data_IF_528665480190
#
_entry.id   IF_528665480190
#
_cell.length_a   1.000
_cell.length_b   1.000
_cell.length_c   1.000
_cell.angle_alpha   90.00
_cell.angle_beta   90.00
_cell.angle_gamma   90.00
#
_symmetry.space_group_name_H-M   'P 1'
#
loop_
_entity.id
_entity.type
_entity.pdbx_description
1 polymer ?
#
# COMPACT_ATOMS: atom_id res chain seq x y z
N UNK A 1 -3.11 31.59 -1.02
CA UNK A 1 -3.95 30.88 -0.97
C UNK A 1 -3.45 29.29 -0.24
N UNK A 2 -2.64 29.34 -1.24
CA UNK A 2 -1.50 27.93 -0.98
C UNK A 2 -1.32 28.25 0.50
N UNK A 3 -0.58 29.44 1.21
CA UNK A 3 0.00 29.67 2.50
C UNK A 3 -1.73 29.48 3.49
N UNK A 4 -2.60 29.90 3.07
CA UNK A 4 -3.51 29.47 4.02
C UNK A 4 -4.12 28.20 4.23
N UNK A 5 -3.84 27.47 3.12
CA UNK A 5 -4.17 26.15 3.07
C UNK A 5 -3.26 25.30 4.04
N UNK A 6 -1.62 25.74 3.91
CA UNK A 6 -0.48 25.36 4.62
C UNK A 6 -1.03 25.89 6.33
N UNK A 7 -1.65 26.67 6.53
CA UNK A 7 -2.27 27.10 7.58
C UNK A 7 -3.17 25.91 8.59
N UNK A 8 -3.93 25.19 7.58
CA UNK A 8 -4.62 23.94 8.08
C UNK A 8 -3.94 22.98 8.78
N UNK A 9 -3.58 23.25 9.76
CA UNK A 9 -2.99 21.97 10.17
C UNK A 9 -3.37 20.61 10.21
N UNK A 10 -3.00 19.49 10.12
CA UNK A 10 -4.02 18.34 10.11
C UNK A 10 -3.95 18.08 12.32
N UNK A 11 -4.87 17.95 12.61
CA UNK A 11 -5.14 17.94 14.17
C UNK A 11 -3.58 16.39 14.19
N UNK A 12 -3.43 15.44 13.51
CA UNK A 12 -2.84 14.41 13.54
C UNK A 12 -0.75 14.91 13.83
N UNK A 13 -0.98 15.99 13.10
CA UNK A 13 0.38 16.87 12.87
C UNK A 13 1.08 17.19 14.01
N UNK A 14 -0.15 17.80 14.92
CA UNK A 14 0.41 18.46 16.55
C UNK A 14 0.43 17.38 17.56
N UNK A 15 0.18 15.82 17.00
CA UNK A 15 0.68 15.00 18.32
C UNK A 15 1.97 14.40 17.81
N UNK A 16 2.79 14.96 16.56
CA UNK A 16 3.90 14.73 16.59
C UNK A 16 4.90 14.49 17.37
N UNK A 17 5.98 13.98 17.51
CA UNK A 17 6.85 14.31 18.89
C UNK A 17 7.21 15.37 18.32
N UNK A 18 8.27 15.19 17.24
CA UNK A 18 9.20 16.50 16.19
C UNK A 18 8.12 17.94 16.58
N UNK A 19 6.65 17.60 16.57
CA UNK A 19 5.82 19.44 16.94
C UNK A 19 6.38 19.48 18.13
N UNK A 20 5.86 18.34 19.32
CA UNK A 20 5.34 18.73 20.40
C UNK A 20 7.11 19.12 20.71
N UNK A 21 8.18 18.82 20.24
CA UNK A 21 9.78 19.01 20.89
C UNK A 21 10.19 20.31 19.85
N UNK A 22 9.03 21.19 19.12
CA UNK A 22 9.36 22.52 18.90
C UNK A 22 10.13 22.38 17.39
N UNK A 23 10.71 21.10 17.58
CA UNK A 23 11.53 20.80 16.36
C UNK A 23 10.84 21.21 14.78
N UNK A 24 9.80 21.18 14.84
CA UNK A 24 8.77 21.61 13.59
C UNK A 24 7.51 22.19 13.52
N UNK A 25 7.38 22.79 13.02
CA UNK A 25 5.97 23.99 12.77
C UNK A 25 5.23 23.80 12.76
N UNK A 26 5.32 22.23 12.50
CA UNK A 26 3.75 21.13 12.08
C UNK A 26 2.92 21.47 10.52
N UNK A 27 3.99 22.54 9.46
CA UNK A 27 3.73 23.18 8.52
C UNK A 27 4.36 21.85 7.29
N UNK A 28 3.43 21.42 6.31
CA UNK A 28 4.47 20.94 4.90
C UNK A 28 4.33 22.28 3.73
N UNK A 29 5.86 22.49 3.35
CA UNK A 29 5.75 23.66 2.61
C UNK A 29 5.97 23.08 0.93
N UNK A 30 5.13 23.00 0.34
CA UNK A 30 5.02 22.82 -1.09
C UNK A 30 5.57 24.37 -2.03
N UNK A 31 5.08 25.32 -1.65
CA UNK A 31 6.01 26.29 -2.31
C UNK A 31 7.06 27.21 -1.27
N UNK A 32 8.72 27.44 -1.98
CA UNK A 32 9.52 27.98 -1.48
C UNK A 32 9.41 29.55 -1.60
N UNK A 33 8.58 30.65 -0.67
CA UNK A 33 8.36 31.92 -0.66
C UNK A 33 10.50 32.69 -1.01
N UNK A 34 11.36 31.91 -0.50
CA UNK A 34 12.78 32.28 -1.17
C UNK A 34 12.99 32.17 -2.53
N UNK A 35 13.03 31.20 -3.43
CA UNK A 35 13.16 30.78 -4.45
C UNK A 35 11.91 31.21 -5.45
N UNK A 36 10.82 31.70 -5.08
CA UNK A 36 9.64 31.23 -5.99
C UNK A 36 9.00 29.40 -6.27
N UNK A 37 10.03 28.32 -6.27
CA UNK A 37 9.44 27.08 -6.36
C UNK A 37 8.59 26.58 -6.20
N UNK A 38 8.11 25.55 -6.40
CA UNK A 38 6.61 24.76 -6.77
C UNK A 38 6.84 23.64 -7.04
N UNK A 39 6.39 22.28 -6.98
CA UNK A 39 6.12 21.39 -7.62
C UNK A 39 5.54 21.47 -9.01
N UNK A 40 6.05 21.05 -9.88
CA UNK A 40 5.13 20.92 -11.39
C UNK A 40 3.91 19.85 -11.13
N UNK A 41 3.33 18.95 -10.33
CA UNK A 41 2.62 18.20 -10.13
C UNK A 41 1.37 18.87 -9.28
N UNK A 42 1.23 20.26 -8.83
CA UNK A 42 0.60 20.95 -8.25
C UNK A 42 0.22 21.89 -9.24
N UNK A 43 0.33 22.11 -10.74
CA UNK A 43 0.19 23.09 -11.60
C UNK A 43 -1.57 23.18 -11.68
N UNK A 44 -2.44 21.57 -11.46
CA UNK A 44 -3.86 22.15 -11.57
C UNK A 44 -4.37 22.98 -10.62
N UNK A 45 -3.98 22.76 -9.10
CA UNK A 45 -4.57 23.65 -7.94
C UNK A 45 -4.00 25.01 -8.61
N UNK A 46 -2.73 25.50 -9.47
CA UNK A 46 -2.38 26.94 -9.65
C UNK A 46 -3.31 27.27 -10.63
N UNK A 47 -4.07 26.67 -11.41
CA UNK A 47 -4.64 27.02 -12.57
C UNK A 47 -6.10 27.32 -11.88
N UNK A 48 -6.61 26.18 -11.13
CA UNK A 48 -7.59 26.61 -10.50
C UNK A 48 -8.06 27.74 -9.98
N UNK A 49 -6.95 28.02 -9.00
CA UNK A 49 -6.87 29.38 -8.15
C UNK A 49 -6.49 30.72 -8.93
N UNK A 50 -6.08 30.45 -10.11
CA UNK A 50 -5.85 32.03 -10.69
C UNK A 50 -7.30 32.00 -11.86
N UNK A 51 -8.35 30.81 -12.14
CA UNK A 51 -9.36 31.03 -12.57
C UNK A 51 -10.34 31.59 -11.74
N UNK A 52 -10.74 31.39 -10.37
CA UNK A 52 -11.58 31.58 -9.30
C UNK A 52 -11.38 32.84 -9.08
N UNK A 53 -9.92 33.46 -9.13
CA UNK A 53 -9.69 35.00 -8.92
C UNK A 53 -9.51 35.74 -9.87
N UNK A 54 -9.74 35.40 -11.43
CA UNK A 54 -9.54 35.87 -12.23
C UNK A 54 -7.98 36.62 -12.55
N UNK A 55 -7.21 35.86 -12.49
CA UNK A 55 -5.38 35.91 -12.32
C UNK A 55 -5.59 35.47 -13.66
N UNK A 56 -5.18 36.08 -14.54
CA UNK A 56 -3.91 35.85 -16.21
C UNK A 56 -2.54 35.16 -15.43
N UNK A 57 -2.37 33.73 -15.78
CA UNK A 57 -1.08 33.39 -15.79
C UNK A 57 -0.31 32.34 -17.21
N UNK A 58 0.83 32.88 -16.99
CA UNK A 58 1.47 32.27 -17.77
C UNK A 58 2.18 31.29 -17.89
N UNK A 59 1.76 30.33 -18.59
CA UNK A 59 2.56 28.43 -18.58
C UNK A 59 3.42 28.27 -19.40
N UNK A 60 4.47 28.21 -19.17
CA UNK A 60 5.29 27.50 -20.30
C UNK A 60 5.04 26.32 -21.06
N UNK A 61 5.21 26.36 -22.55
CA UNK A 61 4.40 25.11 -23.02
C UNK A 61 5.37 23.39 -22.63
N UNK A 62 6.24 23.78 -22.42
CA UNK A 62 6.65 22.35 -21.79
C UNK A 62 6.36 21.79 -20.99
N UNK A 63 5.97 22.49 -19.74
CA UNK A 63 5.16 22.50 -18.68
C UNK A 63 3.65 21.94 -19.16
N UNK A 64 2.95 22.48 -19.80
CA UNK A 64 1.44 22.14 -19.95
C UNK A 64 1.10 21.38 -21.13
N UNK A 65 1.99 20.59 -21.75
CA UNK A 65 1.99 20.32 -23.21
C UNK A 65 1.60 18.70 -22.82
N UNK A 66 -0.11 18.08 -22.94
CA UNK A 66 0.06 16.74 -22.34
C UNK A 66 0.60 16.32 -24.08
N UNK A 67 1.02 14.77 -24.48
CA UNK A 67 1.90 14.02 -25.04
C UNK A 67 0.44 13.36 -26.13
N UNK A 68 0.35 14.00 -27.48
CA UNK A 68 -0.97 13.66 -28.48
C UNK A 68 -0.37 12.26 -28.48
N UNK A 69 -0.85 11.29 -27.74
CA UNK A 69 -1.51 9.86 -28.01
C UNK A 69 -2.65 9.26 -27.64
N UNK A 70 -3.30 8.23 -29.05
CA UNK A 70 -4.36 7.71 -29.13
C UNK A 70 -4.20 6.17 -28.25
N UNK A 71 -5.42 5.71 -27.48
CA UNK A 71 -5.65 5.26 -26.73
C UNK A 71 -5.25 3.76 -27.44
N UNK A 72 -5.48 3.64 -28.95
CA UNK A 72 -5.89 2.12 -29.40
C UNK A 72 -4.16 2.19 -30.05
N UNK A 73 -3.03 3.32 -29.76
CA UNK A 73 -1.95 2.85 -30.35
C UNK A 73 -0.78 2.03 -28.93
N UNK A 74 -1.74 2.55 -27.65
CA UNK A 74 -1.12 2.08 -26.34
C UNK A 74 -1.52 0.81 -26.44
N UNK A 75 -2.76 0.39 -26.50
CA UNK A 75 -3.34 -1.10 -26.59
C UNK A 75 -2.49 -2.03 -27.48
N UNK A 76 -2.38 -1.26 -28.95
CA UNK A 76 -1.58 -2.28 -29.98
C UNK A 76 -0.04 -2.20 -28.99
N UNK A 77 0.44 -1.13 -28.92
CA UNK A 77 2.14 -1.53 -28.22
C UNK A 77 2.05 -2.43 -26.78
N UNK A 78 0.92 -2.08 -25.81
CA UNK A 78 0.84 -3.27 -24.76
C UNK A 78 0.90 -4.73 -25.25
N UNK A 79 0.05 -5.23 -26.47
CA UNK A 79 -0.04 -5.93 -27.02
C UNK A 79 0.84 -6.33 -27.69
N UNK A 80 1.74 -6.04 -28.46
CA UNK A 80 2.89 -6.54 -29.04
C UNK A 80 3.47 -6.78 -27.92
N UNK A 81 4.25 -6.39 -26.58
CA UNK A 81 5.26 -6.71 -25.49
C UNK A 81 4.46 -8.45 -25.16
N UNK A 82 3.48 -9.22 -26.07
CA UNK A 82 3.08 -10.09 -25.85
C UNK A 82 3.60 -10.52 -23.91
N UNK A 83 2.97 -10.36 -23.12
CA UNK A 83 3.45 -10.30 -21.81
C UNK A 83 3.46 -12.13 -20.91
N UNK A 84 3.92 -12.51 -20.75
CA UNK A 84 3.70 -13.61 -20.39
C UNK A 84 3.62 -13.87 -18.80
N UNK A 85 2.95 -15.31 -17.86
CA UNK A 85 2.91 -15.38 -16.67
C UNK A 85 3.24 -16.90 -16.29
N UNK A 86 3.98 -17.19 -16.41
CA UNK A 86 4.26 -19.09 -15.75
C UNK A 86 4.01 -19.44 -17.19
N UNK A 87 4.50 -18.89 -18.08
CA UNK A 87 4.58 -19.51 -20.11
C UNK A 87 3.40 -18.79 -20.39
N UNK A 88 2.52 -18.82 -19.83
CA UNK A 88 1.11 -18.64 -20.64
C UNK A 88 0.89 -17.08 -20.54
N UNK A 89 0.29 -16.76 -21.60
CA UNK A 89 0.24 -15.30 -22.13
C UNK A 89 -1.22 -14.28 -21.77
N UNK A 90 -0.42 -13.48 -20.88
CA UNK A 90 -1.62 -12.86 -20.37
C UNK A 90 -2.37 -11.53 -20.80
N UNK A 91 -3.62 -11.44 -20.42
CA UNK A 91 -4.64 -11.26 -20.90
C UNK A 91 -4.38 -9.62 -20.16
N UNK A 92 -4.75 -8.93 -21.11
CA UNK A 92 -4.32 -7.17 -20.68
C UNK A 92 -5.74 -6.52 -20.55
N UNK A 93 -5.90 -6.33 -19.25
CA UNK A 93 -7.92 -5.81 -18.90
C UNK A 93 -7.73 -3.78 -19.42
N UNK A 94 -8.96 -3.84 -19.94
CA UNK A 94 -9.07 -2.38 -20.35
C UNK A 94 -8.25 -0.82 -19.39
N UNK A 95 -8.85 -1.16 -18.24
CA UNK A 95 -8.28 -0.60 -16.91
C UNK A 95 -7.13 -0.29 -17.12
N UNK A 96 -5.99 -1.30 -17.38
CA UNK A 96 -4.75 -1.15 -17.20
C UNK A 96 -4.57 -0.69 -18.42
N UNK A 97 -4.20 -0.82 -19.61
CA UNK A 97 -4.55 0.31 -20.50
C UNK A 97 -4.90 1.86 -20.69
N UNK A 98 -6.13 2.06 -19.89
CA UNK A 98 -6.43 2.68 -19.35
C UNK A 98 -5.13 4.27 -18.51
N UNK A 99 -4.81 3.47 -17.93
CA UNK A 99 -4.06 3.56 -16.29
C UNK A 99 -2.69 4.20 -17.16
N UNK A 100 -2.24 3.30 -18.54
CA UNK A 100 -1.18 3.54 -19.05
C UNK A 100 -1.28 4.94 -20.03
N UNK A 101 -2.14 4.25 -21.29
CA UNK A 101 -2.76 5.67 -21.51
C UNK A 101 -2.40 7.05 -21.09
N UNK A 102 -3.36 6.85 -19.77
CA UNK A 102 -3.40 8.42 -18.97
C UNK A 102 -1.79 8.21 -18.67
N UNK A 103 -1.08 7.61 -18.10
CA UNK A 103 0.47 8.26 -17.50
C UNK A 103 1.13 8.35 -18.91
N UNK A 104 1.27 8.04 -19.85
CA UNK A 104 1.80 8.24 -20.78
C UNK A 104 1.48 9.08 -21.42
N UNK A 105 0.65 9.93 -21.32
CA UNK A 105 -0.38 11.32 -21.97
C UNK A 105 -0.21 12.46 -20.88
N UNK A 106 0.14 12.09 -20.06
CA UNK A 106 0.19 12.98 -18.66
C UNK A 106 1.62 13.24 -18.32
N UNK A 107 2.40 12.35 -18.67
CA UNK A 107 3.64 12.61 -18.12
C UNK A 107 4.51 12.53 -16.72
N UNK A 108 3.74 13.16 -15.92
CA UNK A 108 3.53 12.92 -14.53
C UNK A 108 1.62 12.33 -13.97
N UNK A 109 1.94 11.75 -13.32
CA UNK A 109 0.76 11.05 -12.16
C UNK A 109 0.79 10.45 -11.21
N UNK A 110 0.39 10.13 -10.35
CA UNK A 110 -0.27 9.22 -9.00
C UNK A 110 -1.39 8.37 -9.34
N UNK A 111 -1.06 7.02 -9.53
CA UNK A 111 -1.85 5.76 -10.02
C UNK A 111 -2.74 4.96 -9.04
N UNK A 112 -3.35 5.26 -8.36
CA UNK A 112 -4.41 4.52 -7.45
C UNK A 112 -4.74 3.10 -8.15
N UNK A 113 -4.09 2.20 -7.91
CA UNK A 113 -4.28 0.53 -8.36
C UNK A 113 -4.58 -0.01 -7.02
N UNK A 114 -5.70 -0.91 -6.90
CA UNK A 114 -5.83 -1.65 -5.42
C UNK A 114 -5.19 -2.91 -5.69
N UNK A 115 -4.48 -3.54 -4.70
CA UNK A 115 -3.85 -5.03 -4.40
C UNK A 115 -4.61 -5.91 -5.74
N UNK A 116 -3.87 -6.68 -6.02
CA UNK A 116 -4.24 -7.85 -7.23
C UNK A 116 -4.91 -6.89 -8.45
N UNK A 117 -4.84 -5.69 -8.68
CA UNK A 117 -5.06 -4.99 -10.14
C UNK A 117 -4.08 -5.36 -11.29
N UNK A 118 -3.05 -6.06 -10.66
CA UNK A 118 -2.10 -6.18 -11.65
C UNK A 118 -0.52 -5.16 -11.97
N UNK A 119 -0.31 -4.00 -10.69
CA UNK A 119 0.56 -2.99 -11.15
C UNK A 119 1.59 -3.38 -11.31
N UNK A 120 2.38 -4.57 -11.20
CA UNK A 120 3.56 -4.73 -11.88
C UNK A 120 3.11 -4.72 -13.66
N UNK A 121 2.10 -4.94 -14.17
CA UNK A 121 1.97 -4.76 -15.84
C UNK A 121 1.98 -3.50 -16.15
N UNK A 122 1.09 -2.73 -15.13
CA UNK A 122 1.38 -1.37 -15.86
C UNK A 122 2.60 -0.67 -15.91
N UNK A 123 3.22 -0.99 -14.57
CA UNK A 123 4.67 -0.65 -14.75
C UNK A 123 5.25 -1.09 -15.71
N UNK A 124 5.98 -2.64 -16.14
CA UNK A 124 6.43 -3.37 -17.32
C UNK A 124 5.95 -2.60 -18.63
N UNK A 125 4.65 -2.18 -18.51
CA UNK A 125 4.49 -1.27 -19.73
C UNK A 125 4.72 0.05 -19.80
N UNK A 126 4.77 0.55 -19.21
CA UNK A 126 5.45 2.67 -18.63
C UNK A 126 7.06 2.16 -18.97
N UNK A 127 7.58 1.45 -18.50
CA UNK A 127 9.27 1.14 -18.31
C UNK A 127 9.62 0.49 -19.64
N UNK A 128 8.55 -0.77 -20.55
CA UNK A 128 8.86 -1.00 -21.86
C UNK A 128 9.25 0.10 -22.65
N UNK A 129 7.99 1.07 -22.95
CA UNK A 129 7.64 2.43 -23.37
C UNK A 129 8.58 3.22 -23.39
N UNK A 130 9.37 3.68 -21.96
CA UNK A 130 10.14 4.88 -21.76
C UNK A 130 11.60 3.78 -22.39
N UNK A 131 12.13 2.75 -22.21
CA UNK A 131 13.39 2.20 -22.37
C UNK A 131 13.17 2.50 -24.29
N UNK A 132 11.99 2.50 -24.74
CA UNK A 132 12.12 3.44 -26.16
C UNK A 132 12.55 3.61 -26.59
N UNK A 133 11.57 5.13 -25.84
CA UNK A 133 11.84 6.60 -25.73
C UNK A 133 13.12 7.19 -25.57
N UNK A 134 13.49 6.84 -24.51
CA UNK A 134 14.56 7.62 -23.87
C UNK A 134 15.86 6.49 -24.03
N UNK A 135 16.90 6.67 -25.18
CA UNK A 135 17.27 5.86 -25.42
C UNK A 135 19.24 6.44 -24.31
N UNK A 136 19.60 7.41 -24.53
CA UNK A 136 20.52 8.19 -24.09
C UNK A 136 19.97 8.39 -22.24
N UNK A 137 19.02 7.84 -21.19
CA UNK A 137 19.21 8.31 -20.15
C UNK A 137 18.25 6.91 -19.29
N UNK A 138 18.30 6.71 -18.18
CA UNK A 138 18.21 5.40 -17.03
C UNK A 138 16.55 5.67 -16.96
N UNK A 139 16.67 4.98 -16.39
CA UNK A 139 15.18 4.74 -15.79
C UNK A 139 14.80 3.77 -14.13
N UNK A 140 14.42 4.41 -13.72
CA UNK A 140 14.75 4.41 -12.30
C UNK A 140 13.18 3.51 -11.40
N UNK A 141 13.00 2.14 -10.70
CA UNK A 141 12.13 1.87 -10.11
C UNK A 141 12.28 2.09 -8.98
N UNK A 142 11.86 2.74 -7.75
CA UNK A 142 11.54 2.19 -6.70
C UNK A 142 10.65 1.83 -5.63
N UNK A 143 11.37 0.67 -5.26
CA UNK A 143 10.53 0.00 -4.05
C UNK A 143 11.02 -0.09 -2.73
N UNK A 144 9.54 -0.19 -1.74
CA UNK A 144 10.25 -0.36 -0.61
C UNK A 144 10.73 -0.84 0.26
N UNK A 145 10.92 -2.73 -0.21
CA UNK A 145 11.76 -3.86 0.48
C UNK A 145 12.61 -4.17 -0.61
N UNK A 146 13.83 -5.07 -0.37
CA UNK A 146 14.41 -6.33 -1.12
C UNK A 146 13.77 -7.16 -1.80
N UNK A 147 13.04 -7.52 -0.93
CA UNK A 147 11.89 -8.55 -1.75
C UNK A 147 11.29 -8.47 -2.39
N UNK A 148 10.51 -7.09 -2.84
CA UNK A 148 9.29 -6.64 -3.67
C UNK A 148 10.71 -5.80 -4.72
N UNK A 149 12.10 -5.68 -5.10
CA UNK A 149 12.69 -5.58 -6.00
C UNK A 149 13.02 -6.95 -6.67
N UNK A 150 13.35 -8.12 -5.57
CA UNK A 150 13.30 -9.82 -6.62
C UNK A 150 12.15 -9.76 -7.11
N UNK A 151 11.03 -9.59 -6.48
CA UNK A 151 9.64 -9.90 -7.42
C UNK A 151 9.93 -8.97 -8.61
N UNK A 152 9.67 -8.07 -8.36
CA UNK A 152 9.46 -7.08 -9.75
C UNK A 152 10.30 -7.22 -10.70
N UNK A 153 11.55 -7.50 -10.35
CA UNK A 153 12.74 -8.31 -11.33
C UNK A 153 11.86 -9.23 -11.89
N UNK A 154 11.79 -10.44 -10.58
CA UNK A 154 11.08 -11.90 -11.72
C UNK A 154 10.09 -11.73 -12.50
N UNK A 155 9.19 -11.23 -11.82
CA UNK A 155 7.36 -10.42 -12.78
C UNK A 155 8.10 -10.07 -13.81
N UNK A 156 9.33 -9.32 -14.62
CA UNK A 156 9.61 -8.64 -15.49
C UNK A 156 10.49 -9.66 -16.45
N UNK A 157 11.10 -10.47 -16.23
CA UNK A 157 11.82 -11.41 -16.79
C UNK A 157 10.68 -13.01 -17.52
N UNK A 158 9.77 -12.94 -16.03
CA UNK A 158 8.61 -13.60 -16.57
C UNK A 158 7.59 -13.13 -17.47
N UNK A 159 7.20 -11.99 -17.53
CA UNK A 159 6.71 -11.63 -18.49
C UNK A 159 7.60 -11.12 -20.05
N UNK A 160 8.57 -11.68 -20.53
CA UNK A 160 9.60 -11.52 -21.55
C UNK A 160 10.31 -10.62 -21.25
N UNK A 161 11.20 -10.13 -20.59
CA UNK A 161 12.04 -8.97 -20.81
C UNK A 161 13.33 -9.50 -20.59
N UNK A 162 14.51 -9.15 -21.30
CA UNK A 162 15.75 -9.82 -20.99
C UNK A 162 16.07 -9.27 -19.84
N UNK A 163 17.54 -9.89 -19.20
CA UNK A 163 18.24 -9.69 -17.97
C UNK A 163 19.07 -8.64 -18.46
N UNK A 164 19.69 -8.20 -19.76
CA UNK A 164 20.42 -7.58 -20.09
C UNK A 164 20.37 -6.04 -19.98
N UNK A 165 18.82 -5.86 -19.62
CA UNK A 165 17.98 -4.57 -19.46
C UNK A 165 17.82 -4.01 -18.11
N UNK A 166 17.75 -4.83 -17.14
CA UNK A 166 17.67 -4.84 -15.91
C UNK A 166 18.65 -4.90 -14.59
N UNK A 167 18.41 -4.10 -14.04
CA UNK A 167 19.89 -3.78 -12.39
C UNK A 167 19.38 -4.10 -11.58
N UNK A 168 19.50 -4.64 -10.32
CA UNK A 168 19.21 -4.70 -9.18
C UNK A 168 19.87 -3.93 -8.11
N UNK A 169 19.30 -2.82 -7.37
CA UNK A 169 20.43 -2.19 -6.18
C UNK A 169 19.47 -2.35 -4.82
N UNK A 170 20.52 -3.16 -4.08
CA UNK A 170 19.67 -3.34 -2.84
C UNK A 170 21.29 -3.94 -2.01
N UNK A 171 21.25 -3.66 -0.31
CA UNK A 171 22.78 -4.66 0.20
C UNK A 171 23.08 -6.00 -0.46
N UNK A 172 24.59 -5.10 -1.00
CA UNK A 172 25.31 -6.58 -1.57
C UNK A 172 25.16 -6.74 -3.02
N UNK A 173 24.84 -5.85 -4.00
CA UNK A 173 24.52 -5.51 -5.52
C UNK A 173 25.33 -4.14 -5.76
N UNK A 174 26.00 -4.14 -6.72
CA UNK A 174 26.87 -3.20 -7.32
C UNK A 174 26.03 -2.05 -7.34
N UNK A 175 26.36 -0.79 -7.66
CA UNK A 175 25.22 0.50 -7.53
C UNK A 175 25.62 1.14 -8.74
N UNK A 176 26.53 0.81 -9.57
CA UNK A 176 27.10 1.53 -10.96
C UNK A 176 26.32 0.39 -11.57
N UNK A 177 25.88 0.67 -12.88
CA UNK A 177 25.29 -0.15 -14.27
C UNK A 177 25.47 0.75 -15.47
N UNK A 178 25.81 -0.17 -16.65
CA UNK A 178 25.26 0.52 -17.89
C UNK A 178 24.13 0.17 -18.37
N UNK A 179 23.22 -0.88 -17.71
CA UNK A 179 21.84 -1.29 -18.00
C UNK A 179 20.82 -0.09 -17.77
N UNK A 180 19.77 -0.38 -18.33
CA UNK A 180 19.28 0.86 -19.08
C UNK A 180 17.75 1.33 -17.36
N UNK A 181 17.97 0.46 -16.82
CA UNK A 181 16.26 -0.11 -16.17
C UNK A 181 17.16 -0.48 -14.63
N UNK A 182 16.65 0.22 -13.83
CA UNK A 182 17.16 0.02 -12.22
C UNK A 182 16.00 -0.02 -11.11
N UNK A 183 16.27 -1.28 -10.77
CA UNK A 183 15.64 -1.64 -9.97
C UNK A 183 16.09 -1.62 -8.33
N UNK A 184 14.99 -0.77 -7.42
CA UNK A 184 15.91 -0.08 -6.32
C UNK A 184 15.38 0.09 -4.79
N UNK A 185 15.72 -0.57 -3.63
CA UNK A 185 15.08 0.21 -2.79
C UNK A 185 15.70 1.53 -2.60
N UNK A 186 14.54 2.31 -1.78
CA UNK A 186 15.23 3.84 -1.24
C UNK A 186 16.33 3.77 -0.11
N UNK A 187 16.61 3.11 0.76
CA UNK A 187 17.97 2.99 1.11
C UNK A 187 18.84 2.98 0.52
N UNK A 188 18.82 1.96 -0.50
CA UNK A 188 19.97 1.98 -0.98
C UNK A 188 20.75 3.09 -1.83
N UNK A 189 19.42 4.39 -2.18
CA UNK A 189 20.30 5.55 -3.22
C UNK A 189 20.02 6.80 -1.92
N UNK A 190 19.34 6.76 -1.35
CA UNK A 190 19.30 8.35 -0.88
C UNK A 190 20.21 9.09 -0.20
N UNK A 191 21.25 8.38 0.40
CA UNK A 191 22.51 8.94 0.45
C UNK A 191 23.58 9.22 -0.77
N UNK A 192 23.03 8.93 -2.34
CA UNK A 192 23.97 9.10 -3.23
C UNK A 192 23.90 10.39 -3.29
N UNK A 193 24.43 11.11 -3.97
CA UNK A 193 24.54 12.69 -4.24
C UNK A 193 23.83 12.97 -5.48
N UNK A 194 23.92 13.88 -5.83
CA UNK A 194 22.90 14.72 -7.09
C UNK A 194 23.33 14.47 -8.17
N UNK A 195 24.38 14.40 -8.50
CA UNK A 195 25.15 13.90 -9.78
C UNK A 195 24.68 12.55 -10.58
N UNK A 196 24.15 11.40 -9.36
CA UNK A 196 24.31 10.09 -9.45
C UNK A 196 23.02 10.04 -10.57
N UNK A 197 21.56 10.85 -10.38
CA UNK A 197 20.76 11.18 -10.90
C UNK A 197 20.50 11.89 -11.67
N UNK A 198 21.75 12.24 -12.37
CA UNK A 198 21.29 13.25 -13.70
C UNK A 198 21.02 12.34 -15.25
N UNK A 199 21.46 11.00 -15.14
CA UNK A 199 20.92 9.92 -16.25
C UNK A 199 19.78 10.00 -15.98
N UNK A 200 18.98 10.02 -14.97
CA UNK A 200 17.64 9.57 -14.99
C UNK A 200 16.58 10.09 -16.12
N UNK A 201 15.72 9.60 -16.70
CA UNK A 201 15.06 10.68 -17.63
C UNK A 201 13.23 10.20 -17.13
N UNK A 202 13.47 8.96 -16.37
CA UNK A 202 11.85 8.33 -15.91
C UNK A 202 12.32 7.53 -14.60
N UNK A 203 10.98 8.56 -13.48
CA UNK A 203 11.17 7.01 -12.18
C UNK A 203 9.71 6.73 -12.18
N UNK A 204 10.13 5.78 -11.44
CA UNK A 204 8.52 5.43 -10.65
C UNK A 204 8.74 5.16 -9.28
N UNK A 205 7.88 5.32 -9.02
CA UNK A 205 7.78 5.18 -7.11
C UNK A 205 6.50 3.86 -6.66
N UNK A 206 6.98 2.57 -6.69
CA UNK A 206 5.36 1.70 -6.39
C UNK A 206 5.43 1.75 -4.70
N UNK A 207 4.41 1.82 -4.41
CA UNK A 207 4.05 1.79 -2.77
C UNK A 207 4.39 3.33 -2.55
N UNK A 208 3.48 4.05 -3.52
CA UNK A 208 4.12 5.47 -3.44
C UNK A 208 3.71 6.18 -2.19
N UNK A 209 2.39 5.94 -1.70
CA UNK A 209 2.38 6.58 -0.30
C UNK A 209 3.08 6.52 0.89
N UNK A 210 4.42 6.01 0.44
CA UNK A 210 5.42 5.75 1.43
C UNK A 210 6.37 7.07 1.24
N UNK A 211 6.01 7.75 -0.33
CA UNK A 211 6.97 8.86 -0.78
C UNK A 211 6.54 10.33 -0.05
N UNK A 212 6.01 10.24 1.55
CA UNK A 212 5.51 11.31 2.31
C UNK A 212 7.13 11.46 3.62
N UNK A 213 8.07 10.23 3.51
CA UNK A 213 9.29 10.29 4.45
C UNK A 213 10.19 10.87 3.28
N UNK A 214 11.10 12.16 4.23
CA UNK A 214 12.49 12.61 4.16
C UNK A 214 13.19 11.98 2.71
N UNK A 215 13.40 10.58 3.28
CA UNK A 215 14.87 10.37 2.70
C UNK A 215 14.23 10.03 1.14
N UNK A 216 12.97 9.49 1.00
CA UNK A 216 11.98 9.43 -0.56
C UNK A 216 11.90 10.70 -1.31
N UNK A 217 11.52 11.55 -0.36
CA UNK A 217 11.33 12.82 -0.71
C UNK A 217 12.78 13.37 -1.57
N UNK A 218 13.66 13.25 -0.92
CA UNK A 218 15.26 13.75 -0.97
C UNK A 218 15.45 12.90 -2.50
N UNK A 219 15.23 11.92 -2.80
CA UNK A 219 15.39 11.36 -3.91
C UNK A 219 14.96 11.32 -5.27
N UNK A 220 13.61 12.30 -4.89
CA UNK A 220 12.49 13.00 -5.79
C UNK A 220 12.97 14.43 -6.77
N UNK A 221 13.58 14.97 -5.51
CA UNK A 221 13.81 16.23 -5.51
C UNK A 221 15.74 16.05 -5.94
N UNK A 222 16.09 15.38 -6.05
CA UNK A 222 17.42 15.05 -6.50
C UNK A 222 17.18 14.61 -8.04
N UNK A 223 16.01 14.05 -8.29
CA UNK A 223 15.83 13.69 -9.69
C UNK A 223 15.82 14.87 -10.24
N UNK A 224 16.39 16.42 -10.45
CA UNK A 224 15.85 17.43 -11.65
C UNK A 224 15.32 17.48 -12.61
N UNK A 225 16.10 16.43 -13.59
CA UNK A 225 16.02 16.74 -14.69
C UNK A 225 15.38 15.39 -15.29
N UNK A 226 14.66 15.02 -14.42
CA UNK A 226 13.43 13.57 -14.60
C UNK A 226 12.25 14.57 -15.49
N UNK A 227 12.25 14.24 -16.38
CA UNK A 227 10.39 14.78 -16.95
C UNK A 227 9.56 13.93 -16.64
N UNK A 228 9.63 12.20 -16.95
CA UNK A 228 8.74 11.08 -16.45
C UNK A 228 8.71 10.49 -15.18
N UNK A 229 7.59 11.26 -14.22
CA UNK A 229 7.07 10.58 -13.12
C UNK A 229 6.05 10.05 -12.66
N UNK A 230 6.05 8.65 -12.34
CA UNK A 230 4.41 7.81 -12.19
C UNK A 230 4.95 7.59 -10.70
N UNK A 231 3.80 7.72 -9.70
CA UNK A 231 3.75 7.05 -8.40
C UNK A 231 2.69 6.10 -8.49
N UNK A 232 2.69 4.50 -8.23
CA UNK A 232 2.15 3.67 -8.06
C UNK A 232 1.42 3.17 -6.46
N UNK A 233 0.49 3.32 -6.45
CA UNK A 233 -0.04 2.58 -4.90
C UNK A 233 -1.35 2.29 -4.77
N UNK A 234 -1.80 0.59 -4.09
CA UNK A 234 -3.38 0.45 -3.43
C UNK A 234 -3.97 1.54 -3.08
N UNK A 235 -3.15 2.28 -2.24
CA UNK A 235 -4.39 3.31 -1.94
C UNK A 235 -3.66 4.94 -1.12
N UNK A 236 -4.69 5.58 -0.51
CA UNK A 236 -3.48 7.19 0.00
C UNK A 236 -4.36 6.51 1.52
N UNK A 237 -3.47 7.07 2.63
CA UNK A 237 -3.69 7.42 3.63
C UNK A 237 -5.24 8.51 4.17
N UNK A 238 -5.65 8.87 3.19
CA UNK A 238 -7.19 10.12 3.78
C UNK A 238 -7.15 11.34 3.61
N UNK A 239 -5.51 11.75 4.09
CA UNK A 239 -5.25 12.91 4.63
C UNK A 239 -4.52 13.94 3.12
N UNK A 240 -5.16 14.92 3.51
CA UNK A 240 -5.01 15.89 2.21
C UNK A 240 -3.65 16.05 1.88
N UNK A 241 -2.93 16.14 3.35
CA UNK A 241 -1.82 17.09 2.95
C UNK A 241 -0.29 16.34 2.74
N UNK A 242 -0.97 14.60 2.66
CA UNK A 242 -0.05 13.25 1.97
C UNK A 242 -0.36 13.43 0.57
N UNK A 243 -1.90 13.43 0.64
CA UNK A 243 -1.80 13.46 -1.51
C UNK A 243 -1.25 14.87 -1.84
N UNK A 244 -1.21 15.59 -1.29
CA UNK A 244 -0.58 17.14 -1.51
C UNK A 244 0.97 16.79 -1.98
N UNK A 245 1.59 16.37 -1.11
CA UNK A 245 3.15 15.92 -1.23
C UNK A 245 3.10 15.11 -2.14
N UNK A 246 2.06 13.97 -2.47
CA UNK A 246 3.01 13.21 -3.64
C UNK A 246 2.02 13.46 -5.07
N UNK A 247 0.51 14.19 -5.17
CA UNK A 247 0.57 15.09 -6.41
C UNK A 247 1.68 16.13 -6.67
N UNK A 248 2.40 16.57 -5.96
CA UNK A 248 3.28 17.59 -6.13
C UNK A 248 4.77 16.92 -6.64
N UNK A 249 5.06 16.22 -6.16
CA UNK A 249 6.34 14.62 -6.82
C UNK A 249 5.44 14.20 -7.36
N UNK A 250 4.55 13.35 -7.76
CA UNK A 250 4.24 12.71 -9.23
C UNK A 250 3.46 13.04 -10.10
N UNK A 251 2.46 13.93 -9.47
CA UNK A 251 1.64 14.92 -10.71
C UNK A 251 0.12 14.12 -9.81
N UNK A 252 -1.33 14.71 -10.76
CA UNK A 252 -2.23 14.44 -10.49
C UNK A 252 -2.50 12.74 -10.23
N UNK A 253 -3.77 12.80 -8.86
CA UNK A 253 -4.15 11.78 -8.81
C UNK A 253 -5.22 10.98 -9.73
N UNK A 254 -4.90 9.89 -10.07
CA UNK A 254 -5.66 8.90 -11.56
C UNK A 254 -6.55 7.44 -10.60
N UNK A 255 -7.61 7.36 -10.56
CA UNK A 255 -8.07 6.06 -10.01
C UNK A 255 -8.04 5.62 -11.39
N UNK A 256 -7.53 4.16 -11.28
CA UNK A 256 -7.42 2.76 -12.21
C UNK A 256 -8.81 2.30 -12.34
N UNK A 257 -8.91 1.58 -11.34
CA UNK A 257 -9.84 1.00 -10.88
C UNK A 257 -10.58 0.97 -9.50
N UNK A 258 -11.28 0.35 -8.74
CA UNK A 258 -11.80 -0.22 -7.42
C UNK A 258 -11.91 -1.32 -7.04
N UNK A 259 -11.44 -2.05 -5.97
CA UNK A 259 -11.92 -3.12 -5.44
C UNK A 259 -13.38 -4.24 -5.71
N UNK A 260 -14.07 -3.10 -5.85
CA UNK A 260 -15.43 -3.80 -5.71
C UNK A 260 -15.82 -3.87 -7.54
N UNK A 261 -15.04 -3.07 -8.41
CA UNK A 261 -15.14 -3.38 -9.61
C UNK A 261 -14.47 -4.65 -9.80
N UNK A 262 -13.34 -4.43 -9.35
CA UNK A 262 -12.80 -6.09 -9.19
C UNK A 262 -13.33 -7.82 -9.12
N UNK A 263 -13.95 -7.09 -8.01
CA UNK A 263 -14.95 -8.06 -7.71
C UNK A 263 -16.11 -9.08 -8.38
N UNK A 264 -16.80 -7.46 -8.64
CA UNK A 264 -17.79 -7.22 -9.87
C UNK A 264 -17.45 -8.26 -10.88
N UNK A 265 -15.83 -8.24 -11.67
CA UNK A 265 -15.36 -8.68 -12.78
C UNK A 265 -15.30 -9.91 -12.56
N UNK A 266 -15.19 -10.29 -11.64
CA UNK A 266 -14.94 -12.02 -10.81
C UNK A 266 -13.32 -12.26 -11.06
N UNK A 267 -12.39 -10.85 -11.21
CA UNK A 267 -10.63 -11.25 -11.49
C UNK A 267 -10.28 -10.96 -9.41
N UNK A 268 -11.22 -10.93 -8.89
CA UNK A 268 -10.88 -10.86 -7.41
C UNK A 268 -12.00 -11.90 -6.78
N UNK A 269 -11.75 -12.39 -5.54
CA UNK A 269 -13.14 -13.24 -4.76
C UNK A 269 -13.86 -12.29 -3.80
N UNK A 270 -14.97 -12.86 -4.14
CA UNK A 270 -15.96 -12.06 -3.00
C UNK A 270 -15.83 -11.73 -1.55
N UNK A 271 -15.50 -10.65 -1.08
CA UNK A 271 -15.88 -10.20 0.33
C UNK A 271 -16.72 -10.33 1.27
N UNK A 272 -16.75 -10.80 2.36
CA UNK A 272 -17.73 -10.91 3.08
C UNK A 272 -17.10 -10.57 4.44
N UNK A 273 -17.32 -9.25 5.47
CA UNK A 273 -17.26 -8.96 6.42
C UNK A 273 -17.98 -9.05 7.36
N UNK A 274 -17.59 -9.62 8.50
CA UNK A 274 -18.00 -10.04 9.26
C UNK A 274 -17.19 -9.32 10.72
N UNK A 275 -17.77 -7.96 11.43
CA UNK A 275 -17.47 -7.35 12.28
C UNK A 275 -17.94 -8.26 13.74
N UNK A 276 -16.96 -8.52 14.57
CA UNK A 276 -17.15 -9.16 15.76
C UNK A 276 -16.76 -8.26 17.51
N UNK A 277 -18.11 -7.11 17.56
CA UNK A 277 -17.57 -6.38 18.68
C UNK A 277 -17.51 -7.37 20.30
N UNK A 278 -16.70 -7.59 20.81
CA UNK A 278 -16.26 -8.16 21.89
C UNK A 278 -16.52 -7.31 23.37
N UNK A 279 -17.93 -7.20 24.01
CA UNK A 279 -18.23 -6.95 25.00
C UNK A 279 -17.42 -7.36 26.04
N UNK A 280 -16.70 -7.04 27.01
CA UNK A 280 -16.08 -6.99 28.46
C UNK A 280 -17.27 -6.66 29.17
N UNK A 281 -16.88 -7.24 30.56
CA UNK A 281 -17.50 -7.13 31.62
C UNK A 281 -17.15 -5.57 31.90
N UNK A 282 -18.46 -4.83 32.80
CA UNK A 282 -18.27 -3.41 33.34
C UNK A 282 -17.41 -3.19 34.23
N UNK A 283 -17.04 -3.83 34.89
CA UNK A 283 -16.08 -4.35 35.81
C UNK A 283 -14.90 -3.40 35.41
N UNK A 284 -14.12 -4.02 33.84
CA UNK A 284 -13.10 -3.86 33.17
C UNK A 284 -13.26 -2.59 32.23
N UNK A 285 -14.42 -2.19 32.24
CA UNK A 285 -14.20 -0.77 31.90
C UNK A 285 -14.03 0.56 32.61
N UNK A 286 -14.78 0.08 33.56
CA UNK A 286 -14.34 0.89 34.99
C UNK A 286 -12.78 1.11 35.36
N UNK A 287 -12.13 -0.25 35.49
CA UNK A 287 -11.01 -0.02 35.55
C UNK A 287 -9.96 0.76 34.90
N UNK A 288 -10.32 0.24 33.53
CA UNK A 288 -10.03 0.94 32.31
C UNK A 288 -9.98 2.24 31.67
N UNK A 289 -10.95 3.08 32.60
CA UNK A 289 -11.52 3.85 32.19
C UNK A 289 -10.11 5.39 32.46
N UNK A 290 -9.86 5.94 31.67
CA UNK A 290 -8.89 6.92 31.50
C UNK A 290 -7.59 6.14 31.74
N UNK A 291 -7.26 4.72 30.83
CA UNK A 291 -6.38 4.55 30.31
C UNK A 291 -5.83 5.31 29.26
N UNK A 292 -4.54 5.17 29.16
CA UNK A 292 -3.78 5.62 27.43
C UNK A 292 -3.97 4.39 26.51
N UNK A 293 -3.53 4.61 25.43
CA UNK A 293 -3.71 3.32 24.03
C UNK A 293 -3.06 2.42 24.57
N UNK A 294 -1.25 2.42 25.13
CA UNK A 294 -0.59 1.55 24.98
C UNK A 294 -1.40 0.33 26.32
N UNK A 295 -1.69 1.17 27.43
CA UNK A 295 -2.27 0.20 28.23
C UNK A 295 -3.53 -0.58 28.04
N UNK A 296 -4.74 0.23 27.22
CA UNK A 296 -6.04 -0.92 26.96
C UNK A 296 -5.57 -1.82 26.10
N UNK A 297 -4.55 -1.65 24.85
CA UNK A 297 -3.83 -2.55 24.22
C UNK A 297 -3.21 -3.87 24.87
N UNK A 298 -2.24 -3.69 26.00
CA UNK A 298 -1.66 -4.55 26.88
C UNK A 298 -3.02 -5.52 27.80
N UNK A 299 -3.56 -5.06 28.37
CA UNK A 299 -5.11 -5.42 28.52
C UNK A 299 -5.50 -6.32 27.62
N UNK A 300 -5.87 -5.85 26.35
CA UNK A 300 -6.34 -6.56 25.27
C UNK A 300 -5.42 -7.89 24.96
N UNK A 301 -4.54 -7.58 24.93
CA UNK A 301 -3.50 -9.08 24.39
C UNK A 301 -3.06 -9.99 25.24
N UNK A 302 -3.29 -9.59 27.08
CA UNK A 302 -3.07 -10.54 27.67
C UNK A 302 -4.39 -10.91 28.18
N UNK A 303 -5.64 -10.77 27.63
CA UNK A 303 -7.03 -11.08 28.56
C UNK A 303 -7.02 -12.52 27.92
N UNK A 304 -7.32 -13.34 28.45
CA UNK A 304 -6.91 -14.97 28.09
C UNK A 304 -8.68 -15.51 27.65
N UNK A 305 -9.58 -14.67 28.02
CA UNK A 305 -11.37 -15.18 27.57
C UNK A 305 -11.17 -14.68 26.23
N UNK A 306 -10.45 -12.94 25.88
CA UNK A 306 -10.45 -13.00 24.49
C UNK A 306 -9.71 -13.73 23.55
N UNK A 307 -8.49 -14.17 24.19
CA UNK A 307 -7.85 -14.85 23.34
C UNK A 307 -8.39 -16.32 23.00
N UNK A 308 -9.16 -16.68 23.93
CA UNK A 308 -9.80 -17.70 24.10
C UNK A 308 -10.71 -17.64 22.81
N UNK A 309 -11.58 -17.31 22.78
CA UNK A 309 -12.46 -16.24 21.59
C UNK A 309 -11.77 -16.44 20.29
N UNK A 310 -10.72 -15.82 20.13
CA UNK A 310 -9.88 -15.98 18.91
C UNK A 310 -9.36 -17.30 18.34
N UNK A 311 -8.89 -18.24 19.54
CA UNK A 311 -8.94 -19.27 19.04
C UNK A 311 -9.82 -20.41 18.32
N UNK A 312 -11.29 -20.39 19.36
CA UNK A 312 -12.17 -21.10 19.21
C UNK A 312 -12.70 -20.81 17.91
N UNK A 313 -12.77 -19.66 17.53
CA UNK A 313 -12.79 -19.25 16.51
C UNK A 313 -12.39 -19.57 15.02
N UNK A 314 -10.92 -20.12 15.32
CA UNK A 314 -10.06 -20.12 14.72
C UNK A 314 -10.53 -21.77 14.19
N UNK A 315 -10.99 -22.65 14.92
CA UNK A 315 -10.58 -23.68 15.15
C UNK A 315 -12.09 -24.26 14.27
N UNK A 316 -13.35 -23.39 14.36
CA UNK A 316 -14.55 -23.32 14.20
C UNK A 316 -14.71 -23.23 12.40
N UNK A 317 -13.34 -22.67 12.01
CA UNK A 317 -13.29 -22.20 10.55
C UNK A 317 -12.99 -23.12 9.48
N UNK A 318 -13.03 -23.33 8.58
CA UNK A 318 -12.63 -24.58 7.46
C UNK A 318 -11.98 -23.60 6.44
N UNK A 319 -10.95 -23.97 6.01
CA UNK A 319 -10.28 -23.25 4.99
C UNK A 319 -8.89 -22.93 5.41
N UNK A 320 -7.80 -22.54 4.61
CA UNK A 320 -6.88 -21.35 5.29
C UNK A 320 -7.29 -20.07 5.98
N UNK A 321 -7.08 -20.50 7.17
CA UNK A 321 -6.97 -18.76 7.53
C UNK A 321 -6.04 -18.14 8.21
N UNK A 322 -5.68 -17.21 7.77
CA UNK A 322 -4.82 -16.11 8.19
C UNK A 322 -5.31 -15.14 9.61
N UNK A 323 -4.41 -15.37 10.49
CA UNK A 323 -4.88 -14.30 12.19
C UNK A 323 -3.58 -13.38 11.83
N UNK A 324 -4.22 -11.84 11.96
CA UNK A 324 -3.35 -11.03 11.57
C UNK A 324 -2.94 -10.08 13.35
N UNK A 325 -1.86 -10.55 13.82
CA UNK A 325 -1.82 -9.71 14.64
C UNK A 325 -0.60 -8.04 14.73
N UNK A 326 -0.32 -7.33 15.61
CA UNK A 326 0.36 -6.33 16.15
C UNK A 326 1.79 -6.35 16.56
N UNK A 327 1.70 -7.38 18.10
CA UNK A 327 2.93 -7.15 19.25
C UNK A 327 2.85 -8.57 18.85
N UNK A 328 4.52 -9.04 18.77
CA UNK A 328 4.92 -10.02 18.02
C UNK A 328 4.82 -11.25 19.63
N UNK A 329 5.53 -10.58 20.59
CA UNK A 329 5.78 -11.55 21.95
C UNK A 329 4.93 -11.50 22.84
N UNK A 330 4.27 -10.41 23.06
CA UNK A 330 2.88 -10.24 23.97
C UNK A 330 1.70 -10.88 23.40
N UNK A 331 1.82 -11.10 22.14
CA UNK A 331 0.22 -11.62 21.33
C UNK A 331 0.23 -12.25 20.32
N UNK A 332 1.40 -12.22 19.71
CA UNK A 332 1.62 -13.08 18.13
C UNK A 332 2.17 -14.77 18.52
N UNK A 333 2.84 -14.76 19.60
CA UNK A 333 3.33 -15.78 20.02
C UNK A 333 2.52 -16.61 21.19
N UNK A 334 1.52 -15.75 21.92
CA UNK A 334 0.56 -16.27 22.66
C UNK A 334 0.09 -16.93 21.75
N UNK A 335 -1.25 -16.29 20.76
CA UNK A 335 -1.63 -16.83 19.90
C UNK A 335 -1.77 -18.62 19.58
N UNK A 336 -0.02 -18.14 18.86
CA UNK A 336 0.29 -19.24 18.55
C UNK A 336 0.49 -20.59 19.26
N UNK A 337 1.12 -20.56 20.36
CA UNK A 337 1.21 -21.31 21.51
C UNK A 337 -0.31 -22.09 22.02
N UNK A 338 -1.66 -20.98 22.07
CA UNK A 338 -2.49 -21.54 22.13
C UNK A 338 -2.92 -22.83 20.91
N UNK A 339 -2.64 -22.03 19.79
CA UNK A 339 -3.77 -22.94 18.55
C UNK A 339 -2.35 -24.21 18.05
N UNK A 340 -1.08 -24.18 18.72
CA UNK A 340 -0.04 -25.39 18.15
C UNK A 340 -0.27 -26.51 17.90
N UNK A 341 -1.24 -26.91 19.17
CA UNK A 341 -1.67 -28.61 18.76
C UNK A 341 -3.12 -28.67 18.45
N UNK A 342 -3.50 -27.27 17.72
CA UNK A 342 -4.84 -27.90 17.33
C UNK A 342 -4.49 -29.24 15.32
N UNK A 343 -5.72 -29.76 15.31
CA UNK A 343 -5.32 -30.65 14.34
C UNK A 343 -5.63 -30.34 12.83
N UNK A 344 -4.81 -29.00 12.67
CA UNK A 344 -4.29 -28.18 11.50
C UNK A 344 -2.76 -28.14 11.51
N UNK A 345 -2.35 -27.54 10.51
CA UNK A 345 -1.05 -27.02 10.34
C UNK A 345 -1.28 -25.87 10.60
N UNK A 346 -0.60 -25.08 11.72
CA UNK A 346 -0.49 -23.82 12.17
C UNK A 346 1.20 -23.19 11.76
N UNK A 347 0.85 -21.96 11.35
CA UNK A 347 2.28 -21.36 10.83
C UNK A 347 2.59 -20.19 11.55
N UNK A 348 3.50 -19.51 12.32
CA UNK A 348 3.63 -18.59 12.85
C UNK A 348 4.78 -17.85 12.01
N UNK A 349 4.35 -16.21 11.68
CA UNK A 349 5.63 -15.52 10.61
C UNK A 349 5.51 -14.15 11.05
N UNK A 350 6.38 -13.43 11.18
CA UNK A 350 6.69 -12.57 12.11
C UNK A 350 8.09 -11.76 10.76
N UNK A 351 8.80 -10.15 11.50
CA UNK A 351 9.83 -9.99 10.79
C UNK A 351 11.36 -10.69 10.91
N UNK A 352 11.37 -10.84 11.60
CA UNK A 352 12.26 -12.14 12.42
C UNK A 352 12.54 -13.66 11.57
N UNK A 353 11.48 -13.84 10.71
CA UNK A 353 11.72 -14.88 10.54
C UNK A 353 11.94 -14.74 8.75
N UNK A 354 13.24 -16.04 8.16
CA UNK A 354 13.99 -15.21 7.12
C UNK A 354 12.97 -15.65 6.01
N UNK A 355 13.55 -14.92 4.30
CA UNK A 355 12.97 -14.91 3.47
C UNK A 355 12.59 -16.54 2.95
N UNK A 356 13.92 -17.33 2.97
CA UNK A 356 13.53 -19.44 2.61
C UNK A 356 12.11 -19.49 2.87
N UNK A 357 11.88 -19.22 4.60
CA UNK A 357 10.95 -20.32 5.31
C UNK A 357 10.05 -19.10 5.13
N UNK A 358 9.82 -18.40 4.86
CA UNK A 358 8.54 -17.45 4.49
C UNK A 358 8.41 -18.00 3.06
N UNK A 359 8.47 -18.26 2.07
CA UNK A 359 8.73 -18.71 0.93
C UNK A 359 8.26 -20.40 1.18
N UNK A 360 8.73 -21.30 2.05
CA UNK A 360 8.37 -22.09 2.11
C UNK A 360 7.03 -22.77 2.59
N UNK A 361 6.55 -21.53 3.30
CA UNK A 361 5.42 -21.26 4.30
C UNK A 361 3.91 -20.94 3.56
N UNK A 362 4.71 -20.11 2.49
CA UNK A 362 3.73 -19.70 1.31
C UNK A 362 3.79 -21.24 0.21
N UNK A 363 4.52 -21.40 -0.15
CA UNK A 363 4.49 -22.93 -0.89
C UNK A 363 3.24 -23.80 -0.21
N UNK A 364 3.48 -24.41 0.66
CA UNK A 364 3.09 -25.59 1.58
C UNK A 364 1.40 -24.59 1.43
N UNK A 365 1.35 -23.70 1.96
CA UNK A 365 0.00 -23.30 2.75
C UNK A 365 -1.11 -23.18 0.99
N UNK A 366 -0.41 -22.68 -0.33
CA UNK A 366 -1.36 -22.88 -1.25
C UNK A 366 -1.54 -24.19 -1.91
N UNK A 367 -0.81 -25.20 -1.13
CA UNK A 367 -1.48 -26.56 -1.62
C UNK A 367 -2.39 -27.36 -0.20
N UNK A 368 -2.07 -26.62 1.06
CA UNK A 368 -3.52 -27.09 1.87
C UNK A 368 -4.40 -26.46 1.61
N UNK A 369 -5.78 -26.88 2.44
CA UNK A 369 -6.83 -27.17 2.40
C UNK A 369 -7.25 -26.28 3.32
N UNK A 370 -6.65 -26.44 4.54
CA UNK A 370 -6.97 -25.95 6.44
C UNK A 370 -5.88 -26.05 6.95
N UNK A 371 -4.98 -25.29 6.58
CA UNK A 371 -4.05 -24.41 7.33
C UNK A 371 -4.66 -23.24 8.11
N UNK A 372 -3.45 -22.93 9.22
CA UNK A 372 -3.61 -21.40 10.01
C UNK A 372 -2.18 -20.48 10.09
N UNK A 373 -2.42 -19.55 9.42
CA UNK A 373 -0.96 -19.04 9.31
C UNK A 373 -1.53 -17.66 10.66
N UNK A 374 -0.43 -17.13 11.37
CA UNK A 374 -0.93 -16.56 12.22
C UNK A 374 0.83 -15.29 11.93
N UNK A 375 0.31 -14.51 11.30
CA UNK A 375 1.19 -13.23 10.94
C UNK A 375 1.44 -11.65 11.39
N UNK A 376 2.27 -11.05 11.31
CA UNK A 376 2.58 -9.58 11.69
C UNK A 376 1.71 -9.00 10.29
N UNK A 377 1.45 -7.75 10.56
CA UNK A 377 0.46 -7.24 10.06
C UNK A 377 1.67 -6.96 8.85
N UNK A 378 3.13 -6.54 9.40
CA UNK A 378 4.32 -6.16 8.85
C UNK A 378 4.86 -6.92 8.00
N UNK A 379 4.48 -7.81 8.48
CA UNK A 379 5.00 -9.11 7.47
C UNK A 379 4.48 -9.34 6.29
N UNK A 380 2.91 -9.53 6.41
CA UNK A 380 2.01 -9.83 5.85
C UNK A 380 1.97 -8.84 4.30
N UNK A 381 1.58 -7.63 4.64
CA UNK A 381 1.45 -6.25 3.75
C UNK A 381 2.77 -6.48 3.14
N UNK A 382 3.78 -6.69 3.09
CA UNK A 382 5.58 -6.87 2.86
C UNK A 382 6.14 -7.95 1.73
N UNK A 383 5.73 -9.25 2.46
CA UNK A 383 6.16 -10.22 1.64
C UNK A 383 5.68 -11.72 1.97
N UNK A 384 4.80 -11.69 2.27
CA UNK A 384 3.83 -13.08 2.17
C UNK A 384 2.90 -12.70 0.93
N UNK A 385 2.53 -13.47 -0.29
CA UNK A 385 1.79 -13.72 -1.03
C UNK A 385 1.10 -14.83 -1.16
N UNK A 386 0.08 -15.19 -0.20
CA UNK A 386 -0.76 -16.62 -0.32
C UNK A 386 -2.17 -16.81 -1.42
N UNK A 387 -2.94 -17.16 -2.10
CA UNK A 387 -3.58 -16.93 -3.19
C UNK A 387 -4.94 -17.78 -2.44
N UNK A 388 -4.48 -18.84 -1.68
CA UNK A 388 -5.47 -19.60 -1.28
C UNK A 388 -5.83 -19.60 0.33
N UNK A 389 -6.68 -17.92 0.74
CA UNK A 389 -6.85 -18.09 2.09
C UNK A 389 -8.39 -17.64 2.34
N UNK A 390 -9.38 -18.59 2.91
CA UNK A 390 -10.32 -18.54 2.63
C UNK A 390 -11.28 -17.40 3.93
N UNK A 391 -9.97 -17.58 4.95
CA UNK A 391 -10.52 -16.57 6.10
C UNK A 391 -9.87 -15.33 6.52
N UNK A 392 -10.06 -14.78 6.89
CA UNK A 392 -8.71 -13.23 7.91
C UNK A 392 -9.14 -13.05 8.88
N UNK A 393 -8.42 -13.19 9.79
CA UNK A 393 -8.49 -12.45 11.39
C UNK A 393 -8.17 -11.47 11.46
N UNK A 394 -8.40 -10.19 12.08
CA UNK A 394 -8.15 -9.21 12.75
C UNK A 394 -8.16 -9.06 13.86
N UNK A 395 -7.28 -9.89 14.45
CA UNK A 395 -7.23 -9.86 16.03
C UNK A 395 -6.39 -9.00 17.06
N UNK A 396 -5.55 -8.17 16.06
CA UNK A 396 -5.06 -6.58 16.88
C UNK A 396 -5.92 -5.56 15.88
N UNK A 397 -6.71 -4.86 16.74
CA UNK A 397 -7.26 -3.84 15.62
C UNK A 397 -6.39 -2.50 15.33
N UNK A 398 -6.53 -2.10 14.12
CA UNK A 398 -5.74 -1.00 13.33
C UNK A 398 -7.07 0.17 12.96
N UNK A 399 -6.60 1.18 12.78
CA UNK A 399 -7.23 2.21 12.23
C UNK A 399 -6.43 2.63 10.91
N UNK A 400 -5.68 2.12 10.85
CA UNK A 400 -4.56 2.32 9.61
C UNK A 400 -5.37 2.39 8.24
N UNK A 401 -6.16 2.62 8.04
CA UNK A 401 -6.53 2.75 5.87
C UNK A 401 -5.95 1.78 5.29
N UNK A 402 -4.59 2.31 5.00
CA UNK A 402 -3.41 1.83 4.10
C UNK A 402 -3.52 -0.01 4.73
N UNK A 403 -3.34 -0.60 5.91
CA UNK A 403 -2.73 -1.32 6.52
C UNK A 403 -4.21 -2.42 6.40
N UNK A 404 -5.38 -2.11 6.79
CA UNK A 404 -7.23 -2.84 6.17
C UNK A 404 -6.77 -2.77 4.89
N UNK A 405 -7.12 -1.58 3.85
CA UNK A 405 -7.21 -2.00 2.66
C UNK A 405 -6.12 -2.86 1.71
N UNK A 406 -4.69 -3.13 1.81
CA UNK A 406 -3.96 -4.13 1.99
C UNK A 406 -3.83 -5.39 2.40
N UNK A 407 -3.89 -5.08 3.47
CA UNK A 407 -4.95 -7.17 4.13
C UNK A 407 -5.92 -7.62 3.59
N UNK A 408 -6.95 -6.56 3.31
CA UNK A 408 -8.01 -7.18 2.34
C UNK A 408 -8.00 -7.65 0.77
N UNK A 409 -6.97 -6.92 0.70
CA UNK A 409 -6.64 -7.13 -0.85
C UNK A 409 -5.74 -8.31 -1.26
N UNK A 410 -4.99 -8.77 -0.42
CA UNK A 410 -3.97 -10.12 -0.14
C UNK A 410 -5.02 -10.84 -0.29
N UNK A 411 -5.72 -11.18 0.25
CA UNK A 411 -6.50 -11.68 0.49
C UNK A 411 -8.15 -12.20 -0.02
N UNK A 412 -8.28 -11.31 -0.82
CA UNK A 412 -9.35 -11.54 -2.22
C UNK A 412 -8.50 -11.80 -3.78
N UNK A 413 -7.21 -12.35 -3.59
CA UNK A 413 -6.72 -13.11 -4.62
C UNK A 413 -7.85 -14.04 -5.14
N UNK A 414 -7.74 -14.50 -5.77
CA UNK A 414 -8.76 -15.82 -7.03
C UNK A 414 -7.43 -17.14 -6.64
N UNK A 415 -7.88 -18.60 -6.72
CA UNK A 415 -7.58 -20.08 -6.73
C UNK A 415 -8.53 -20.40 -7.33
N UNK A 416 -7.94 -21.48 -7.63
CA UNK A 416 -9.12 -22.32 -8.76
C UNK A 416 -10.11 -22.84 -7.61
N UNK A 417 -9.91 -23.02 -6.61
CA UNK A 417 -10.89 -23.55 -5.39
C UNK A 417 -11.13 -22.47 -4.76
N UNK A 418 -11.13 -20.93 -4.88
CA UNK A 418 -11.60 -19.90 -3.86
C UNK A 418 -12.12 -18.84 -4.91
N UNK A 419 -13.42 -18.46 -4.63
CA UNK A 419 -14.25 -17.86 -4.75
C UNK A 419 -14.64 -16.54 -3.64
N UNK A 420 -14.46 -17.16 -2.82
CA UNK A 420 -14.78 -16.07 -1.33
C UNK A 420 -13.88 -15.79 -0.60
N UNK A 421 -13.82 -14.87 0.47
CA UNK A 421 -12.83 -14.90 1.31
C UNK A 421 -14.00 -13.90 2.25
N UNK A 422 -14.10 -14.17 3.76
CA UNK A 422 -14.83 -13.79 5.21
C UNK A 422 -13.55 -13.26 5.46
N UNK A 423 -13.68 -12.10 5.72
CA UNK A 423 -13.25 -11.22 6.97
C UNK A 423 -13.30 -11.28 8.25
N UNK A 424 -13.06 -11.59 9.24
CA UNK A 424 -13.17 -11.28 10.78
C UNK A 424 -13.17 -10.31 11.49
N UNK A 425 -13.54 -9.38 11.08
CA UNK A 425 -13.19 -8.08 11.70
C UNK A 425 -13.34 -7.85 13.38
N UNK A 426 -12.00 -9.21 14.35
CA UNK A 426 -12.51 -8.50 15.97
C UNK A 426 -11.94 -7.09 16.39
N UNK A 427 -13.37 -6.71 17.23
CA UNK A 427 -12.84 -5.21 18.10
C UNK A 427 -13.74 -5.17 19.26
N UNK A 428 -13.04 -4.49 20.23
CA UNK A 428 -13.50 -4.93 21.84
C UNK A 428 -13.79 -3.54 22.39
N UNK A 429 -15.06 -3.63 23.25
CA UNK A 429 -15.97 -2.62 23.65
C UNK A 429 -15.35 -2.98 25.21
N UNK A 430 -14.78 -2.27 25.49
CA UNK A 430 -14.43 -1.95 27.49
C UNK A 430 -14.85 -0.51 27.45
N UNK A 431 -16.08 -0.17 26.97
CA UNK A 431 -16.76 1.08 27.09
C UNK A 431 -17.29 1.41 28.43
N UNK A 432 -17.00 2.31 29.32
CA UNK A 432 -17.87 2.68 30.67
C UNK A 432 -18.50 4.17 30.95
N UNK A 433 -19.69 3.82 31.39
CA UNK A 433 -20.58 4.99 31.11
C UNK A 433 -20.76 5.86 29.84
N UNK A 434 -20.15 7.31 29.83
CA UNK A 434 -20.42 8.12 28.59
C UNK A 434 -18.44 8.30 27.96
N UNK A 435 -17.80 7.29 29.11
CA UNK A 435 -16.45 6.71 27.87
C UNK A 435 -16.02 5.76 26.72
N UNK A 436 -15.47 5.95 26.03
CA UNK A 436 -15.45 4.93 25.17
C UNK A 436 -13.50 4.87 24.35
N UNK A 437 -13.48 3.91 24.41
CA UNK A 437 -12.58 2.39 24.33
C UNK A 437 -11.12 3.49 23.27
N UNK A 438 -10.08 3.00 23.14
CA UNK A 438 -9.79 3.30 21.40
C UNK A 438 -10.09 2.29 20.91
N UNK A 439 -10.14 1.24 21.16
CA UNK A 439 -9.78 -0.04 20.14
C UNK A 439 -11.16 0.28 19.28
N UNK A 440 -12.12 0.87 20.13
CA UNK A 440 -13.58 0.73 19.42
C UNK A 440 -14.09 1.61 18.93
N UNK A 441 -13.14 3.14 19.17
CA UNK A 441 -13.33 4.12 18.08
C UNK A 441 -12.50 3.51 16.91
N UNK A 442 -11.34 3.01 16.91
CA UNK A 442 -10.44 2.65 15.84
C UNK A 442 -11.45 1.81 14.84
N UNK A 443 -12.54 0.76 15.43
CA UNK A 443 -13.09 -0.01 15.01
C UNK A 443 -14.49 1.49 13.87
N UNK A 444 -15.12 2.14 14.42
CA UNK A 444 -15.77 3.12 13.66
C UNK A 444 -15.05 3.27 12.39
N UNK A 445 -13.59 3.87 12.91
CA UNK A 445 -12.64 4.35 11.79
C UNK A 445 -12.78 3.00 10.45
N UNK A 446 -12.97 1.80 10.89
CA UNK A 446 -12.79 0.95 9.80
C UNK A 446 -14.20 0.67 9.33
N UNK A 447 -15.31 1.18 10.32
CA UNK A 447 -16.50 0.85 9.19
C UNK A 447 -16.72 2.31 8.30
N UNK A 448 -16.16 3.20 8.41
CA UNK A 448 -15.95 3.86 7.68
C UNK A 448 -15.14 4.47 6.37
N UNK A 449 -14.39 3.21 6.30
CA UNK A 449 -13.07 2.82 5.20
C UNK A 449 -14.20 1.32 4.28
N UNK A 450 -15.01 0.69 5.10
CA UNK A 450 -15.89 -0.02 4.64
C UNK A 450 -16.92 0.38 3.50
N UNK A 451 -17.50 1.60 4.61
CA UNK A 451 -18.40 2.76 3.63
C UNK A 451 -17.85 3.05 2.55
N UNK A 452 -16.85 3.78 2.35
CA UNK A 452 -16.22 4.50 1.59
C UNK A 452 -16.04 3.37 0.19
N UNK A 453 -15.54 2.14 0.36
CA UNK A 453 -15.08 1.20 -0.42
C UNK A 453 -16.28 0.43 -0.94
N UNK A 454 -17.19 0.89 -0.55
CA UNK A 454 -18.92 0.32 -0.57
C UNK A 454 -18.61 -1.48 0.11
N UNK A 455 -17.90 -1.60 0.78
CA UNK A 455 -17.63 -3.20 0.99
C UNK A 455 -19.56 -3.23 1.51
N UNK A 456 -19.81 -5.01 1.72
CA UNK A 456 -20.85 -5.37 2.30
C UNK A 456 -20.27 -6.10 4.02
N UNK A 457 -20.81 -5.55 4.84
CA UNK A 457 -20.22 -5.69 6.50
C UNK A 457 -21.42 -6.44 7.22
N UNK A 458 -21.50 -6.86 8.10
CA UNK A 458 -22.51 -7.20 9.42
C UNK A 458 -21.70 -7.41 10.46
N UNK A 459 -22.42 -6.41 11.70
CA UNK A 459 -21.84 -6.32 13.02
C UNK A 459 -22.52 -6.95 14.12
N UNK A 460 -21.97 -7.76 14.20
CA UNK A 460 -22.40 -8.92 15.58
C UNK A 460 -21.74 -8.85 17.23
N UNK A 461 -22.27 -8.47 17.91
CA UNK A 461 -21.88 -8.82 19.28
C UNK A 461 -22.13 -9.62 20.71
N UNK A 462 -21.14 -10.04 21.08
CA UNK A 462 -20.57 -11.15 21.63
C UNK A 462 -20.17 -10.23 23.19
N UNK A 463 -20.78 -10.89 24.23
CA UNK A 463 -20.50 -10.86 25.40
C UNK A 463 -19.63 -11.65 25.99
N UNK A 464 -18.41 -11.33 26.40
CA UNK A 464 -16.74 -12.49 26.79
C UNK A 464 -17.36 -12.51 28.09
#
# INVERSE_FOLDING_TARGET
WMVRRQRQMCIRDRFMPAYKKRIWDGKIRLFSRQTGKIYVGLLSYIKDYATKNNINIHIDKEVENDRNIVREDVRRFIKSLRPKSKGKELEIRDYQIDAVFHALRKHRCLLISPTASGKSLIIYSLIRFYNLLLKDKKILILVPTTSLVEQMYSDFIDYGWSDEHLHRIYSGHEKVTDKPVIISTWQSLYKFPKSYFKDFGCVVGDEAHLFKSKSLTSILTKLEDCKYRFGLTGTLDGTLTHRLVLEGLFGSVNKVTSTKDLMEKKTLANLNIKCIVLKHPEENGKELKGATYAEEIDYLVHNNVRNNFICNLCDTLSGNTLVLFQLVEKHGMVLHSMMKDFDRKVFFVYGGTDTQTREDIRAITENEKNAIIIASYGTFSTGINIKNLHNIIFSSPSKSRIRVLQSIGRGLRTSESKTKTTLYDISDDVSYKAWSNFTLSHFYERINIYNEENFNYKIDKVKL
#
